data_IF_711294828761
#
_entry.id   IF_711294828761
#
_cell.length_a   1.000
_cell.length_b   1.000
_cell.length_c   1.000
_cell.angle_alpha   90.00
_cell.angle_beta   90.00
_cell.angle_gamma   90.00
#
_symmetry.space_group_name_H-M   'P 1'
#
loop_
_entity.id
_entity.type
_entity.pdbx_description
1 polymer ?
#
# COMPACT_ATOMS: atom_id res chain seq x y z
N UNK A 1 -41.41 -26.34 -13.55
CA UNK A 1 -42.29 -26.49 -12.19
C UNK A 1 -41.81 -24.87 -11.84
N UNK A 2 -43.19 -24.32 -11.52
CA UNK A 2 -43.51 -22.85 -10.91
C UNK A 2 -42.53 -23.39 -9.71
N UNK A 3 -41.79 -22.40 -9.07
CA UNK A 3 -41.74 -21.63 -7.94
C UNK A 3 -41.79 -20.31 -7.62
N UNK A 4 -43.20 -19.99 -7.04
CA UNK A 4 -43.71 -18.90 -6.19
C UNK A 4 -42.49 -18.09 -5.57
N UNK A 5 -42.22 -16.81 -6.04
CA UNK A 5 -41.60 -16.16 -5.30
C UNK A 5 -42.72 -15.37 -4.36
N UNK A 6 -42.39 -15.82 -2.86
CA UNK A 6 -43.29 -14.62 -2.00
C UNK A 6 -42.12 -13.44 -1.31
N UNK A 7 -43.15 -12.87 -1.59
CA UNK A 7 -42.03 -11.27 -0.77
C UNK A 7 -42.04 -11.42 0.48
N UNK A 8 -40.95 -11.49 1.11
CA UNK A 8 -40.54 -11.08 2.95
C UNK A 8 -40.12 -9.89 2.89
N UNK A 9 -39.80 -8.48 3.41
CA UNK A 9 -39.37 -7.68 3.62
C UNK A 9 -37.93 -8.04 4.37
N UNK A 10 -36.56 -7.29 2.90
CA UNK A 10 -35.66 -6.65 3.92
C UNK A 10 -34.39 -6.33 2.48
N UNK A 11 -35.37 -5.44 2.05
CA UNK A 11 -33.77 -5.27 0.47
C UNK A 11 -32.84 -4.85 1.06
N UNK A 12 -31.80 -5.58 0.94
CA UNK A 12 -30.81 -5.79 1.36
C UNK A 12 -30.18 -5.37 0.02
N UNK A 13 -30.21 -3.62 -0.51
CA UNK A 13 -29.75 -3.01 -1.49
C UNK A 13 -28.13 -4.48 -1.29
N UNK A 14 -28.14 -5.33 -2.73
CA UNK A 14 -26.62 -5.88 -3.42
C UNK A 14 -25.75 -4.37 -3.55
N UNK A 15 -25.47 -3.82 -2.61
CA UNK A 15 -24.48 -2.35 -2.77
C UNK A 15 -23.56 -2.60 -3.94
N UNK A 16 -23.54 -2.39 -4.82
CA UNK A 16 -22.89 -2.30 -6.24
C UNK A 16 -21.39 -2.91 -5.87
N UNK A 17 -20.55 -3.86 -6.52
CA UNK A 17 -19.32 -4.66 -6.61
C UNK A 17 -18.35 -2.52 -6.66
N UNK A 18 -18.91 -1.82 -7.48
CA UNK A 18 -18.28 -0.51 -7.42
C UNK A 18 -18.41 -0.03 -6.52
N UNK A 19 -19.20 0.06 -5.67
CA UNK A 19 -19.54 1.29 -4.39
C UNK A 19 -18.87 0.90 -3.56
N UNK A 20 -18.22 -0.43 -3.16
CA UNK A 20 -17.81 -1.42 -2.35
C UNK A 20 -16.22 -0.84 -2.61
N UNK A 21 -15.61 -0.61 -4.12
CA UNK A 21 -14.40 -0.44 -4.14
C UNK A 21 -13.85 0.84 -4.00
N UNK A 22 -15.31 1.86 -4.36
CA UNK A 22 -15.04 3.46 -4.42
C UNK A 22 -15.13 3.64 -2.42
N UNK A 23 -15.92 2.55 -1.58
CA UNK A 23 -15.48 3.08 -0.31
C UNK A 23 -14.29 2.89 -0.23
N UNK A 24 -13.10 1.75 -0.49
CA UNK A 24 -12.03 1.21 -0.17
C UNK A 24 -10.78 2.64 -0.46
N UNK A 25 -11.24 3.43 -1.77
CA UNK A 25 -10.40 3.93 -2.58
C UNK A 25 -10.69 5.26 -1.65
N UNK A 26 -12.01 5.56 -1.02
CA UNK A 26 -11.98 6.91 -0.41
C UNK A 26 -11.68 6.74 0.92
N UNK A 27 -11.45 5.67 1.50
CA UNK A 27 -11.27 5.20 3.40
C UNK A 27 -9.42 5.34 2.81
N UNK A 28 -8.54 5.12 1.65
CA UNK A 28 -7.19 5.16 1.49
C UNK A 28 -7.01 6.88 1.04
N UNK A 29 -7.81 7.86 0.65
CA UNK A 29 -7.89 8.66 0.46
C UNK A 29 -7.48 9.47 1.53
N UNK A 30 -8.76 9.25 2.61
CA UNK A 30 -9.31 10.16 3.66
C UNK A 30 -7.94 9.87 5.25
N UNK A 31 -8.03 8.11 4.79
CA UNK A 31 -6.32 8.12 6.10
C UNK A 31 -5.23 9.20 5.60
N UNK A 32 -4.65 8.68 3.89
CA UNK A 32 -3.54 9.66 3.45
C UNK A 32 -3.76 11.11 3.94
N UNK A 33 -4.91 11.87 3.87
CA UNK A 33 -4.98 13.23 4.43
C UNK A 33 -5.67 13.56 5.56
N UNK A 34 -5.50 12.78 6.02
CA UNK A 34 -5.69 13.03 7.51
C UNK A 34 -4.91 14.14 8.25
N UNK A 35 -4.05 13.66 8.75
CA UNK A 35 -2.78 13.93 9.05
C UNK A 35 -2.53 15.82 8.81
N UNK A 36 -2.79 15.96 7.34
CA UNK A 36 -3.01 17.20 6.99
C UNK A 36 -4.23 18.09 6.98
N UNK A 37 -5.32 17.55 7.67
CA UNK A 37 -6.64 18.07 7.46
C UNK A 37 -7.00 18.28 9.46
N UNK A 38 -6.31 17.55 10.20
CA UNK A 38 -6.39 17.25 11.59
C UNK A 38 -5.52 17.08 12.48
N UNK A 39 -5.64 17.90 13.66
CA UNK A 39 -4.34 18.39 14.59
C UNK A 39 -3.64 16.81 14.77
N UNK A 40 -2.35 16.43 14.63
CA UNK A 40 -2.15 14.86 15.49
C UNK A 40 -1.01 15.43 16.47
N UNK A 41 -0.27 14.46 17.36
CA UNK A 41 1.00 14.30 17.74
C UNK A 41 2.16 14.01 16.86
N UNK A 42 2.17 13.30 15.42
CA UNK A 42 2.88 13.02 14.74
C UNK A 42 2.25 13.80 13.30
N UNK A 43 2.34 15.23 13.18
CA UNK A 43 1.83 15.40 11.43
C UNK A 43 2.58 14.59 10.58
N UNK A 44 2.33 14.31 9.77
CA UNK A 44 3.10 13.99 8.32
C UNK A 44 2.65 14.62 7.21
N UNK A 45 3.04 15.73 6.19
CA UNK A 45 2.28 16.08 4.82
C UNK A 45 2.40 15.16 3.83
N UNK A 46 2.35 15.73 2.60
CA UNK A 46 2.24 15.04 1.05
C UNK A 46 4.17 14.99 0.60
N UNK A 47 4.14 16.35 1.44
CA UNK A 47 5.79 16.73 0.77
C UNK A 47 6.76 15.44 1.47
N UNK A 48 6.90 15.28 2.76
CA UNK A 48 7.49 14.32 4.32
C UNK A 48 7.04 12.89 3.19
N UNK A 49 5.99 12.49 2.60
CA UNK A 49 5.40 11.29 2.05
C UNK A 49 6.78 11.43 1.01
N UNK A 50 6.37 12.38 -0.08
CA UNK A 50 7.38 11.66 -1.27
C UNK A 50 8.57 12.20 -0.97
N UNK A 51 9.32 12.98 -0.60
CA UNK A 51 10.42 13.19 0.14
C UNK A 51 11.46 11.74 0.89
N UNK A 52 10.74 11.42 1.62
CA UNK A 52 10.87 10.33 2.64
C UNK A 52 11.06 8.91 2.09
N UNK A 53 9.81 8.83 1.47
CA UNK A 53 9.08 7.50 0.49
C UNK A 53 9.57 7.02 -0.69
N UNK A 54 10.03 8.23 -1.80
CA UNK A 54 10.43 7.72 -2.73
C UNK A 54 12.30 8.40 -2.31
N UNK A 55 13.43 7.25 -2.51
CA UNK A 55 14.74 7.15 -2.53
C UNK A 55 15.50 7.87 -4.04
N UNK A 56 14.49 7.29 -4.63
CA UNK A 56 14.70 7.18 -6.24
C UNK A 56 14.02 8.10 -7.54
N UNK A 57 13.68 9.08 -8.53
CA UNK A 57 12.94 9.40 -8.84
C UNK A 57 11.82 8.58 -9.70
N UNK A 58 12.77 7.57 -10.21
CA UNK A 58 12.27 6.39 -11.67
C UNK A 58 11.30 5.16 -9.95
N UNK A 59 11.59 5.53 -9.11
CA UNK A 59 11.25 4.21 -7.78
C UNK A 59 10.40 4.94 -7.13
N UNK A 60 9.20 5.24 -7.76
CA UNK A 60 8.45 6.23 -6.65
C UNK A 60 7.11 5.41 -6.48
N UNK A 61 6.32 4.20 -6.63
CA UNK A 61 5.53 4.01 -6.39
C UNK A 61 5.66 2.90 -5.35
N UNK A 62 4.30 3.49 -4.65
CA UNK A 62 3.91 3.15 -2.82
C UNK A 62 3.08 2.28 -2.95
N UNK A 63 3.09 0.66 -2.45
CA UNK A 63 2.19 0.04 -1.90
C UNK A 63 1.37 0.74 -1.16
N UNK A 64 -0.04 0.66 -0.95
CA UNK A 64 -0.60 0.73 0.00
C UNK A 64 -1.57 -0.13 0.74
N UNK A 65 -1.38 -0.31 2.07
CA UNK A 65 -2.11 -1.18 2.81
C UNK A 65 -2.94 -0.89 3.70
N UNK A 66 -4.04 -0.90 4.54
CA UNK A 66 -4.92 -0.70 5.18
C UNK A 66 -5.63 -1.48 6.28
N UNK A 67 -5.83 -1.16 8.01
CA UNK A 67 -6.22 -2.11 8.69
C UNK A 67 -6.61 -1.03 9.69
N UNK A 68 -8.16 -1.46 9.86
CA UNK A 68 -8.93 -2.44 9.41
C UNK A 68 -9.28 -2.50 8.18
N UNK A 69 -9.88 -3.53 6.76
CA UNK A 69 -10.18 -2.90 5.15
C UNK A 69 -11.59 -3.10 5.31
N UNK A 70 -12.16 -4.17 5.78
CA UNK A 70 -13.55 -3.92 5.97
C UNK A 70 -14.48 -3.36 6.69
N UNK A 71 -15.57 -2.52 6.09
CA UNK A 71 -15.84 -2.34 7.34
C UNK A 71 -16.87 -2.99 7.84
N UNK A 72 -17.33 -3.59 8.74
CA UNK A 72 -18.65 -3.75 9.42
C UNK A 72 -19.56 -2.92 9.44
N UNK A 73 -20.72 -3.36 8.75
CA UNK A 73 -21.68 -2.30 8.51
C UNK A 73 -22.33 -2.56 10.01
N UNK A 74 -21.74 -3.10 11.24
CA UNK A 74 -22.05 -2.89 12.79
C UNK A 74 -21.43 -1.37 12.80
N UNK A 75 -22.38 -0.51 11.99
CA UNK A 75 -22.46 1.04 12.83
C UNK A 75 -23.01 1.40 13.94
N UNK A 76 -22.86 0.46 14.87
CA UNK A 76 -23.98 0.07 15.94
C UNK A 76 -23.70 -0.37 17.32
N UNK A 77 -22.07 -0.69 17.29
CA UNK A 77 -21.93 -1.53 18.99
C UNK A 77 -20.00 -1.69 18.93
N UNK A 78 -19.84 0.01 18.64
CA UNK A 78 -18.86 0.05 19.31
C UNK A 78 -19.05 1.06 20.31
N UNK A 79 -19.26 0.48 21.48
CA UNK A 79 -18.98 0.81 22.90
C UNK A 79 -17.44 1.26 22.83
N UNK A 80 -17.21 2.83 23.81
CA UNK A 80 -16.31 3.26 23.77
C UNK A 80 -14.99 1.98 24.56
N UNK A 81 -14.07 1.63 23.68
CA UNK A 81 -13.29 0.28 23.91
C UNK A 81 -12.42 0.88 25.95
N UNK A 82 -12.69 -0.40 26.53
CA UNK A 82 -11.33 -0.10 27.40
C UNK A 82 -10.04 0.10 26.72
N UNK A 83 -8.86 0.74 27.41
CA UNK A 83 -7.95 1.09 26.92
C UNK A 83 -7.07 0.06 26.40
N UNK A 84 -7.01 -1.29 27.40
CA UNK A 84 -6.62 -2.31 26.90
C UNK A 84 -7.05 -2.93 25.82
N UNK A 85 -8.46 -3.06 25.35
CA UNK A 85 -9.04 -3.33 24.20
C UNK A 85 -8.60 -2.57 23.23
N UNK A 86 -8.78 -1.95 22.78
CA UNK A 86 -8.33 -0.98 21.82
C UNK A 86 -6.57 -1.16 21.92
N UNK A 87 -5.72 -0.91 22.80
CA UNK A 87 -4.22 -1.23 22.28
C UNK A 87 -4.11 -3.03 21.73
N UNK A 88 -4.94 -3.30 22.51
CA UNK A 88 -4.60 -4.90 21.22
C UNK A 88 -5.37 -5.06 19.76
N UNK A 89 -6.48 -3.96 19.52
CA UNK A 89 -6.72 -3.85 18.42
C UNK A 89 -6.03 -3.08 17.17
N UNK A 90 -4.97 -2.31 18.04
CA UNK A 90 -3.63 -1.55 17.58
C UNK A 90 -2.83 -2.53 17.09
N UNK A 91 -2.76 -3.38 18.07
CA UNK A 91 -1.02 -4.61 17.84
C UNK A 91 -1.29 -5.37 16.41
N UNK A 92 -2.75 -5.78 16.69
CA UNK A 92 -3.67 -6.71 15.37
C UNK A 92 -3.42 -5.96 14.31
N UNK A 93 -3.76 -4.71 14.02
CA UNK A 93 -4.02 -3.77 13.14
C UNK A 93 -2.62 -3.67 12.28
N UNK A 94 -1.33 -3.63 13.26
CA UNK A 94 0.02 -3.62 12.61
C UNK A 94 0.30 -4.90 12.03
N UNK A 95 0.35 -5.54 12.94
CA UNK A 95 0.04 -7.50 12.02
C UNK A 95 -0.69 -7.43 10.85
N UNK A 96 -1.85 -7.24 10.58
CA UNK A 96 -2.42 -7.51 9.30
C UNK A 96 -2.16 -6.56 8.52
N UNK A 97 -1.77 -4.72 8.58
CA UNK A 97 -1.46 -4.25 7.45
C UNK A 97 -0.46 -4.79 6.51
N UNK A 98 0.53 -5.38 7.40
CA UNK A 98 1.85 -6.09 6.48
C UNK A 98 0.96 -7.16 5.68
N UNK A 99 0.09 -8.06 6.00
CA UNK A 99 -0.52 -8.86 5.34
C UNK A 99 -0.69 -8.82 4.33
N UNK A 100 -0.63 -9.50 3.27
CA UNK A 100 -1.27 -10.38 2.05
C UNK A 100 -2.76 -9.51 1.54
N UNK A 101 -3.68 -10.15 2.82
CA UNK A 101 -5.06 -9.66 2.74
C UNK A 101 -5.30 -8.32 2.89
N UNK A 102 -4.81 -7.70 3.76
CA UNK A 102 -4.27 -5.99 3.81
C UNK A 102 -4.04 -5.19 2.96
N UNK A 103 -3.53 -5.97 1.64
CA UNK A 103 -2.94 -5.29 0.53
C UNK A 103 -4.31 -4.53 -0.84
N UNK A 104 -3.89 -3.28 -0.97
CA UNK A 104 -5.02 -2.62 -1.97
C UNK A 104 -4.44 -2.97 -3.54
N UNK A 105 -3.44 -4.31 -3.51
CA UNK A 105 -2.72 -4.24 -5.03
C UNK A 105 -2.52 -5.77 -4.81
N UNK A 106 -2.47 -6.33 -5.87
CA UNK A 106 -2.23 -7.83 -6.05
C UNK A 106 -0.62 -7.99 -5.82
N UNK A 107 0.03 -7.83 -4.65
CA UNK A 107 1.35 -8.29 -4.37
C UNK A 107 1.32 -9.21 -3.01
N UNK A 108 3.00 -9.00 -3.01
CA UNK A 108 2.92 -9.93 -1.09
C UNK A 108 4.26 -9.44 -0.83
N UNK A 109 4.26 -7.83 0.05
CA UNK A 109 5.23 -7.26 0.22
C UNK A 109 6.38 -7.98 1.25
N UNK A 110 5.91 -8.96 2.24
CA UNK A 110 7.18 -9.64 2.70
C UNK A 110 7.73 -10.84 1.99
N UNK A 111 7.55 -10.82 0.77
CA UNK A 111 8.58 -11.76 -0.18
C UNK A 111 9.62 -10.70 -0.99
N UNK A 112 9.64 -9.28 -0.56
CA UNK A 112 10.34 -8.46 -1.37
C UNK A 112 10.69 -7.21 -0.26
N UNK A 113 11.86 -6.90 -0.39
CA UNK A 113 13.00 -5.54 -0.17
C UNK A 113 11.50 -4.28 0.62
N UNK A 114 11.82 -4.02 1.02
CA UNK A 114 10.81 -2.47 1.78
C UNK A 114 12.61 -1.35 1.45
N UNK A 115 12.25 -0.56 0.45
CA UNK A 115 12.87 0.36 0.43
C UNK A 115 12.85 1.20 1.26
N UNK A 116 11.20 1.86 1.40
CA UNK A 116 10.62 3.15 2.69
C UNK A 116 9.65 2.21 3.40
N UNK A 117 9.11 2.90 4.32
CA UNK A 117 7.60 2.90 4.64
C UNK A 117 7.10 4.00 5.44
N UNK A 118 5.70 3.86 5.64
CA UNK A 118 5.04 5.05 6.27
C UNK A 118 4.05 4.28 6.97
N UNK A 119 3.80 4.50 8.49
CA UNK A 119 2.67 3.87 8.91
C UNK A 119 1.79 5.34 9.36
N UNK A 120 0.80 5.40 8.71
CA UNK A 120 -0.29 6.89 9.02
C UNK A 120 -1.29 6.10 9.85
N UNK A 121 -1.51 6.13 11.84
CA UNK A 121 -2.14 6.12 12.28
C UNK A 121 -3.15 7.60 12.73
N UNK A 122 -4.49 6.70 12.44
CA UNK A 122 -5.69 7.49 13.09
C UNK A 122 -6.50 7.25 13.91
N UNK A 123 -6.78 8.36 15.02
CA UNK A 123 -8.10 7.80 15.93
C UNK A 123 -8.17 8.51 17.06
N UNK A 124 -9.07 8.32 18.07
CA UNK A 124 -9.30 8.93 19.71
C UNK A 124 -8.66 8.26 20.76
N UNK A 125 -7.58 8.47 21.38
CA UNK A 125 -7.03 7.54 22.32
C UNK A 125 -5.77 6.69 22.14
N UNK A 126 -5.40 6.79 20.48
CA UNK A 126 -3.66 6.42 20.15
C UNK A 126 -3.11 6.99 21.23
N UNK A 127 -2.16 6.64 21.59
CA UNK A 127 -0.60 6.86 22.25
C UNK A 127 0.64 6.48 21.11
N UNK A 128 1.39 7.88 21.46
CA UNK A 128 2.43 7.48 20.43
C UNK A 128 3.60 6.32 20.98
N UNK A 129 3.47 6.10 22.30
CA UNK A 129 3.73 4.79 23.02
C UNK A 129 3.51 3.81 22.13
N UNK A 130 2.22 3.28 22.10
CA UNK A 130 1.65 2.27 21.70
C UNK A 130 1.93 2.25 20.07
N UNK A 131 2.17 3.71 19.32
CA UNK A 131 2.55 3.57 17.84
C UNK A 131 3.81 3.17 17.55
N UNK A 132 4.96 3.48 18.58
CA UNK A 132 6.28 3.46 18.49
C UNK A 132 6.75 2.39 18.59
N UNK A 133 5.70 1.41 20.15
CA UNK A 133 6.21 0.23 19.84
C UNK A 133 5.61 -0.73 18.93
N UNK A 134 4.88 -0.76 18.29
CA UNK A 134 4.52 -1.68 17.24
C UNK A 134 5.08 -1.24 16.06
N UNK A 135 5.47 -0.16 15.62
CA UNK A 135 6.64 0.73 14.41
C UNK A 135 7.60 -0.34 14.81
N UNK A 136 8.24 -0.36 15.76
CA UNK A 136 9.60 -1.10 16.05
C UNK A 136 9.26 -2.85 16.17
N UNK A 137 7.98 -3.28 16.37
CA UNK A 137 7.89 -4.70 16.38
C UNK A 137 7.72 -5.01 14.91
N UNK A 138 7.16 -4.36 13.96
CA UNK A 138 6.94 -4.64 12.56
C UNK A 138 8.14 -4.86 12.14
N UNK A 139 8.80 -3.67 12.31
CA UNK A 139 9.74 -2.78 11.12
C UNK A 139 10.97 -3.86 11.47
N UNK A 140 11.26 -4.68 12.56
CA UNK A 140 12.27 -5.70 12.91
C UNK A 140 12.00 -6.72 11.98
N UNK A 141 10.82 -7.10 11.45
CA UNK A 141 10.38 -8.43 10.38
C UNK A 141 10.19 -7.60 9.04
N UNK A 142 11.19 -6.75 8.75
CA UNK A 142 10.73 -6.18 7.59
C UNK A 142 12.26 -6.35 6.95
N UNK A 143 12.13 -6.65 5.13
CA UNK A 143 13.12 -6.51 4.61
C UNK A 143 13.87 -5.38 4.60
N UNK A 144 15.09 -4.86 4.76
CA UNK A 144 15.37 -3.15 4.57
C UNK A 144 16.62 -3.38 4.05
N UNK A 145 16.85 -2.49 3.01
CA UNK A 145 18.21 -2.35 2.67
C UNK A 145 19.42 -1.58 3.59
N UNK A 146 20.72 -2.11 3.17
CA UNK A 146 21.66 -1.68 4.33
C UNK A 146 22.21 0.12 4.41
N UNK A 147 21.67 0.55 3.24
CA UNK A 147 21.50 1.73 3.27
C UNK A 147 20.24 2.76 3.59
N UNK A 148 19.61 1.65 4.37
CA UNK A 148 18.40 2.42 4.99
C UNK A 148 17.50 1.58 5.43
N UNK A 149 18.00 1.10 6.54
CA UNK A 149 17.53 0.34 8.03
C UNK A 149 16.77 0.71 8.85
N UNK A 150 16.37 2.17 8.80
CA UNK A 150 15.36 2.84 9.55
C UNK A 150 14.05 3.72 8.59
N UNK A 151 14.04 2.64 7.74
CA UNK A 151 13.88 3.77 6.73
C UNK A 151 11.70 3.65 6.56
N UNK A 152 11.46 4.17 7.96
CA UNK A 152 10.17 3.61 8.05
C UNK A 152 9.94 5.71 8.49
N UNK A 153 8.57 5.79 8.38
CA UNK A 153 7.77 7.05 8.89
C UNK A 153 6.78 6.60 9.74
N UNK A 154 6.01 7.62 10.50
CA UNK A 154 5.00 7.15 11.25
C UNK A 154 4.26 8.60 11.19
N UNK A 155 3.05 8.54 11.01
CA UNK A 155 2.03 9.40 11.26
C UNK A 155 1.29 9.31 12.48
N UNK A 156 0.96 10.08 13.24
CA UNK A 156 -0.30 9.85 14.12
C UNK A 156 -1.53 11.09 14.22
N UNK A 157 -2.63 11.01 13.48
CA UNK A 157 -4.02 11.91 13.85
C UNK A 157 -4.94 11.36 15.06
N UNK A 158 -5.43 12.73 14.94
CA UNK A 158 -6.32 12.32 16.47
C UNK A 158 -7.48 11.68 16.38
N UNK A 159 -7.86 12.15 14.81
CA UNK A 159 -9.50 12.14 14.40
C UNK A 159 -9.78 10.89 13.84
N UNK A 160 -11.11 10.46 14.62
CA UNK A 160 -10.95 8.73 13.98
C UNK A 160 -11.56 9.13 12.67
N UNK A 161 -11.93 7.93 12.52
CA UNK A 161 -12.43 7.99 10.24
C UNK A 161 -14.04 7.31 10.98
N UNK A 162 -14.93 8.02 10.30
CA UNK A 162 -16.28 7.90 9.96
C UNK A 162 -17.35 6.08 10.78
N UNK A 163 -16.14 5.71 10.51
CA UNK A 163 -16.43 4.20 10.50
C UNK A 163 -15.44 3.14 11.43
N UNK A 164 -14.87 3.48 12.16
CA UNK A 164 -14.11 3.06 13.06
C UNK A 164 -13.47 3.93 13.93
N UNK A 165 -13.18 3.47 15.31
CA UNK A 165 -12.84 4.02 16.44
C UNK A 165 -11.07 4.30 16.35
N UNK A 166 -10.50 3.62 15.20
CA UNK A 166 -8.93 4.28 14.94
C UNK A 166 -9.31 3.49 12.54
N UNK A 167 -8.16 3.65 12.66
CA UNK A 167 -7.32 3.05 11.24
C UNK A 167 -5.83 3.32 11.05
N UNK A 168 -5.35 2.82 10.59
CA UNK A 168 -4.09 2.46 9.65
C UNK A 168 -3.53 2.36 8.60
N UNK A 169 -3.27 3.68 7.51
CA UNK A 169 -2.98 3.22 6.75
C UNK A 169 -0.86 2.81 6.55
N UNK A 170 -0.62 1.66 5.72
CA UNK A 170 1.27 1.87 5.24
C UNK A 170 1.29 2.22 4.24
N UNK A 171 2.56 3.10 3.34
CA UNK A 171 2.15 3.18 2.11
C UNK A 171 3.67 2.88 2.53
N UNK A 172 4.17 1.86 1.64
CA UNK A 172 5.58 1.07 1.64
C UNK A 172 6.08 1.11 -0.03
N UNK A 173 7.30 1.79 0.36
CA UNK A 173 7.87 1.38 -1.10
C UNK A 173 8.67 0.51 -1.46
N UNK A 174 8.12 -0.68 -2.05
CA UNK A 174 8.33 -1.87 -1.94
C UNK A 174 8.73 -2.84 -3.28
N UNK A 175 9.62 -3.61 -3.55
CA UNK A 175 9.93 -4.22 -4.54
C UNK A 175 9.34 -5.17 -5.33
N UNK A 176 8.26 -5.69 -4.34
CA UNK A 176 6.99 -6.23 -4.49
C UNK A 176 6.21 -5.77 -6.16
N UNK A 177 6.54 -4.57 -6.32
CA UNK A 177 5.38 -3.85 -7.16
C UNK A 177 5.72 -4.31 -8.74
N UNK A 178 6.90 -4.95 -8.76
CA UNK A 178 7.37 -5.48 -10.08
C UNK A 178 6.79 -6.27 -10.64
N UNK A 179 5.31 -6.96 -9.58
CA UNK A 179 4.81 -8.30 -10.03
C UNK A 179 3.70 -8.27 -10.78
N UNK A 180 2.82 -6.69 -10.27
CA UNK A 180 1.84 -6.06 -10.93
C UNK A 180 2.34 -5.56 -12.24
N UNK A 181 3.67 -4.79 -12.46
CA UNK A 181 4.00 -3.70 -13.25
C UNK A 181 4.43 -5.13 -14.75
N UNK A 182 5.31 -6.02 -14.14
CA UNK A 182 5.30 -7.36 -15.34
C UNK A 182 4.37 -7.92 -15.93
N UNK A 183 2.86 -8.11 -14.66
CA UNK A 183 1.83 -8.27 -15.59
C UNK A 183 1.14 -7.99 -16.57
N UNK A 184 1.48 -6.57 -16.28
CA UNK A 184 0.92 -5.38 -16.80
C UNK A 184 1.33 -5.06 -18.47
N UNK A 185 3.15 -5.53 -18.85
CA UNK A 185 3.78 -5.13 -19.72
C UNK A 185 3.31 -6.63 -20.70
N UNK A 186 3.34 -7.50 -19.94
CA UNK A 186 3.15 -8.77 -20.43
C UNK A 186 1.82 -9.31 -20.96
N UNK A 187 0.92 -8.05 -20.54
CA UNK A 187 -0.13 -8.17 -21.49
C UNK A 187 -0.43 -7.72 -22.24
N UNK A 188 0.14 -6.46 -22.21
CA UNK A 188 0.53 -5.18 -23.27
C UNK A 188 1.37 -5.79 -24.51
N UNK A 189 2.37 -6.65 -24.43
CA UNK A 189 3.08 -7.38 -25.31
C UNK A 189 2.72 -8.39 -26.50
N UNK A 190 1.51 -9.44 -25.63
CA UNK A 190 0.44 -10.10 -26.01
C UNK A 190 -0.55 -9.42 -27.19
N UNK A 191 -0.92 -8.33 -26.92
CA UNK A 191 -1.74 -7.58 -27.58
C UNK A 191 -1.27 -6.95 -28.88
N UNK A 192 0.14 -6.13 -28.21
CA UNK A 192 0.84 -5.64 -29.30
C UNK A 192 0.95 -6.52 -30.16
N UNK A 193 1.68 -7.82 -29.87
CA UNK A 193 2.53 -8.95 -30.83
C UNK A 193 1.50 -9.27 -31.83
N UNK A 194 -0.29 -9.21 -31.49
CA UNK A 194 -1.45 -9.66 -32.22
C UNK A 194 -1.82 -8.99 -32.95
N UNK A 195 -1.60 -7.18 -32.85
CA UNK A 195 -2.16 -6.11 -33.66
C UNK A 195 -3.27 -5.94 -32.93
N UNK A 196 -4.07 -6.15 -31.80
CA UNK A 196 -5.10 -6.52 -31.17
C UNK A 196 -5.43 -4.40 -30.85
N UNK A 197 -6.98 -3.74 -31.25
CA UNK A 197 -6.71 -2.67 -31.38
C UNK A 197 -5.46 -1.78 -31.94
N UNK A 198 -4.59 -1.93 -32.51
CA UNK A 198 -3.72 -1.23 -32.31
C UNK A 198 -4.08 0.48 -33.37
N UNK A 199 -4.69 0.14 -34.42
CA UNK A 199 -5.98 0.89 -35.74
C UNK A 199 -6.34 2.12 -35.25
N UNK A 200 -6.87 2.04 -33.68
CA UNK A 200 -7.74 3.04 -33.12
C UNK A 200 -6.76 4.24 -32.55
N UNK A 201 -5.25 3.37 -32.46
CA UNK A 201 -4.12 4.34 -31.64
C UNK A 201 -3.41 5.28 -33.03
N UNK A 202 -3.13 3.95 -34.05
CA UNK A 202 -2.37 4.73 -34.95
C UNK A 202 -2.54 5.70 -35.65
N UNK A 203 -3.98 6.03 -35.63
CA UNK A 203 -4.71 7.25 -35.88
C UNK A 203 -3.84 8.52 -35.60
N UNK A 204 -3.68 8.46 -34.79
CA UNK A 204 -3.14 9.91 -33.94
C UNK A 204 -1.95 9.67 -33.32
N UNK A 205 -0.88 8.18 -33.10
CA UNK A 205 0.58 8.16 -32.67
C UNK A 205 1.00 7.51 -33.65
N UNK A 206 2.11 7.86 -33.66
CA UNK A 206 3.20 6.16 -33.95
C UNK A 206 3.44 4.71 -33.59
N UNK A 207 3.08 3.82 -34.31
CA UNK A 207 3.71 2.58 -33.31
C UNK A 207 4.67 2.15 -32.77
N UNK A 208 5.79 3.27 -33.29
CA UNK A 208 7.07 2.92 -32.42
C UNK A 208 6.66 4.11 -30.60
N UNK A 209 5.69 4.60 -30.22
CA UNK A 209 5.08 5.36 -29.12
C UNK A 209 4.84 3.80 -28.27
N UNK A 210 4.36 3.08 -28.63
CA UNK A 210 3.66 1.71 -27.97
C UNK A 210 5.65 1.22 -27.16
N UNK A 211 6.05 1.08 -27.87
CA UNK A 211 7.74 0.28 -27.46
C UNK A 211 8.28 1.46 -26.73
N UNK A 212 8.41 2.68 -26.81
CA UNK A 212 9.01 3.94 -25.76
C UNK A 212 8.43 3.56 -24.72
N UNK A 213 6.81 3.73 -24.58
CA UNK A 213 5.89 3.16 -23.49
C UNK A 213 6.46 2.16 -22.71
N UNK A 214 6.58 0.99 -23.70
CA UNK A 214 6.73 -0.60 -23.04
C UNK A 214 7.80 -0.27 -22.19
N UNK A 215 8.79 0.33 -23.21
CA UNK A 215 10.36 0.22 -22.52
C UNK A 215 10.61 1.07 -20.89
N UNK A 216 9.70 2.21 -21.06
CA UNK A 216 9.66 2.68 -19.87
C UNK A 216 9.27 2.16 -18.69
N UNK A 217 8.10 1.79 -18.88
CA UNK A 217 7.61 0.70 -17.61
C UNK A 217 8.50 -0.16 -17.44
N UNK A 218 9.31 -1.61 -18.16
CA UNK A 218 10.15 -1.97 -18.09
C UNK A 218 11.54 -1.63 -17.06
N UNK A 219 12.03 -0.23 -17.74
CA UNK A 219 12.82 0.36 -17.02
C UNK A 219 12.59 0.27 -15.23
N UNK A 220 11.52 0.73 -15.18
CA UNK A 220 10.80 0.97 -14.18
C UNK A 220 11.00 -0.14 -13.35
N UNK A 221 10.52 -1.41 -13.88
CA UNK A 221 10.86 -3.02 -13.50
C UNK A 221 12.34 -3.54 -12.95
N UNK A 222 13.02 -3.22 -13.88
CA UNK A 222 14.25 -3.46 -13.62
C UNK A 222 14.93 -3.02 -12.52
N UNK A 223 14.71 -1.66 -12.19
CA UNK A 223 15.45 -0.80 -11.43
C UNK A 223 14.79 -1.51 -10.02
N UNK A 224 13.58 -1.75 -9.92
CA UNK A 224 12.82 -2.44 -8.74
C UNK A 224 14.06 -3.57 -8.56
N UNK A 225 13.91 -4.81 -9.41
CA UNK A 225 14.78 -6.10 -9.10
C UNK A 225 16.20 -5.51 -9.10
N UNK A 226 16.74 -4.89 -9.30
CA UNK A 226 18.24 -4.63 -8.95
C UNK A 226 18.06 -4.04 -7.22
N UNK A 227 17.24 -3.42 -6.82
CA UNK A 227 17.10 -3.15 -5.55
C UNK A 227 16.80 -4.19 -4.70
N UNK A 228 15.79 -5.28 -5.44
CA UNK A 228 15.49 -6.60 -4.85
C UNK A 228 16.55 -7.13 -4.46
N UNK A 229 17.54 -7.52 -5.12
CA UNK A 229 18.35 -7.81 -5.30
C UNK A 229 20.17 -7.73 -4.42
N UNK A 230 19.90 -6.12 -4.47
CA UNK A 230 21.18 -5.46 -3.20
C UNK A 230 20.50 -5.56 -2.08
N UNK A 231 19.32 -5.76 -1.55
CA UNK A 231 18.54 -5.83 -0.56
C UNK A 231 19.03 -7.22 0.26
N UNK A 232 18.07 -8.59 -0.80
CA UNK A 232 18.24 -9.64 -0.50
C UNK A 232 19.48 -10.41 -0.74
N UNK A 233 20.35 -9.80 -0.88
CA UNK A 233 22.00 -10.39 -1.46
C UNK A 233 22.67 -10.05 0.31
N UNK A 234 22.62 -9.09 1.13
CA UNK A 234 23.27 -8.59 2.73
C UNK A 234 23.13 -10.18 3.36
N UNK A 235 22.35 -10.76 3.58
CA UNK A 235 22.29 -11.98 4.40
C UNK A 235 23.42 -12.79 3.90
N UNK A 236 23.45 -12.86 2.78
CA UNK A 236 24.68 -13.59 1.88
C UNK A 236 26.14 -12.60 1.78
N UNK A 237 26.65 -11.63 2.19
CA UNK A 237 27.70 -10.97 2.03
C UNK A 237 28.17 -10.19 3.37
N UNK A 238 27.91 -11.14 4.68
CA UNK A 238 29.11 -11.15 5.77
C UNK A 238 30.19 -11.39 5.45
N UNK A 239 30.37 -12.11 3.76
CA UNK A 239 31.35 -12.65 3.60
C UNK A 239 32.05 -11.45 2.70
N UNK A 240 32.94 -10.61 3.01
CA UNK A 240 32.98 -9.20 2.31
C UNK A 240 33.41 -9.60 0.61
N UNK A 241 32.84 -8.22 -0.44
CA UNK A 241 33.22 -7.90 -1.82
C UNK A 241 32.61 -6.64 -1.43
N UNK A 242 33.30 -5.82 -2.25
CA UNK A 242 33.45 -3.92 -2.25
C UNK A 242 32.08 -3.48 -2.98
N UNK A 243 31.68 -2.30 -2.96
CA UNK A 243 30.29 -1.82 -3.63
C UNK A 243 30.34 -1.08 -4.45
N UNK A 244 29.62 -1.14 -5.33
CA UNK A 244 29.07 -0.30 -6.75
C UNK A 244 28.48 0.59 -6.59
N UNK A 245 29.76 1.97 -6.66
CA UNK A 245 28.70 3.50 -6.51
C UNK A 245 27.32 3.31 -7.19
N UNK A 246 26.61 3.82 -6.58
CA UNK A 246 25.28 3.86 -7.28
C UNK A 246 24.84 5.44 -6.71
N UNK A 247 25.81 6.34 -6.93
CA UNK A 247 24.91 7.60 -7.19
C UNK A 247 25.87 7.98 -9.14
N UNK A 248 24.98 8.10 -9.87
CA UNK A 248 24.72 8.87 -10.85
C UNK A 248 23.50 9.16 -11.62
#
# INVERSE_FOLDING_TARGET
VKSTASASGDGEVQTGSFEHMNSVAAHLLANLTAPMRFDGDLNVDLNEITMNLVPFPKVHFLCSSMSPLHLSTARLRYKDPSKGALTKEIDRAFDSVLSRQSQLFVANPKGSTYLTCAFLARGKGLDISDIARNVSRVSSGMDFPYWNADGFKTGLCRASPLSSPFALLCLANNCCIRTPLRRMTDRFSTLKKRKVFVHHYTKYMDEHCFDEAWAAVDEVVERYAELDKAGSGVAALTSGVSRPSLLT
#
